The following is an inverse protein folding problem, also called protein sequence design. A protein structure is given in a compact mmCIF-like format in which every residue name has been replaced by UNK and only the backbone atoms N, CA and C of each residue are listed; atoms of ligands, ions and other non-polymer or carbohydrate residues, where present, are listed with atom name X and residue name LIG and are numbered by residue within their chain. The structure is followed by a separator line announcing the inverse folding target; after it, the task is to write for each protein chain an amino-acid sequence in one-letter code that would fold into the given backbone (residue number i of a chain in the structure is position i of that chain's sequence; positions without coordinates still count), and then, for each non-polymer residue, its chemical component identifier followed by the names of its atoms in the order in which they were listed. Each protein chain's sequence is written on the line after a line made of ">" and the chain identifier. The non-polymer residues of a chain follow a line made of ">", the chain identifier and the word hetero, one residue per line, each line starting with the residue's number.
data_IF_551419107607
#
_entry.id   IF_551419107607
#
_cell.length_a   1.000
_cell.length_b   1.000
_cell.length_c   1.000
_cell.angle_alpha   90.00
_cell.angle_beta   90.00
_cell.angle_gamma   90.00
#
_symmetry.space_group_name_H-M   'P 1'
#
loop_
_entity.id
_entity.type
_entity.pdbx_description
1 polymer ?
#
# COMPACT_ATOMS: atom_id res chain seq x y z
N UNK A 1 30.71 14.90 -42.73
CA UNK A 1 31.78 14.00 -42.03
C UNK A 1 32.52 14.79 -41.14
N UNK A 2 32.73 15.19 -40.82
CA UNK A 2 33.76 16.17 -39.89
C UNK A 2 33.69 15.63 -38.55
N UNK A 3 32.90 14.74 -37.56
CA UNK A 3 33.01 14.68 -36.48
C UNK A 3 33.58 13.25 -35.84
N UNK A 4 33.19 12.38 -37.36
CA UNK A 4 34.01 11.17 -36.33
C UNK A 4 35.65 10.83 -36.62
N UNK A 5 35.92 11.65 -37.95
CA UNK A 5 37.52 11.83 -37.73
C UNK A 5 37.52 12.91 -36.36
N UNK A 6 37.74 14.01 -35.86
CA UNK A 6 37.80 14.67 -34.88
C UNK A 6 38.12 14.26 -33.44
N UNK A 7 36.91 12.93 -33.24
CA UNK A 7 36.44 12.16 -32.49
C UNK A 7 37.85 10.83 -32.25
N UNK A 8 38.43 10.40 -33.43
CA UNK A 8 39.33 9.77 -33.28
C UNK A 8 40.51 10.20 -33.19
N UNK A 9 40.76 11.27 -33.77
CA UNK A 9 41.79 12.46 -33.47
C UNK A 9 42.38 13.25 -32.13
N UNK A 10 41.14 13.07 -31.11
CA UNK A 10 41.16 13.56 -30.06
C UNK A 10 41.31 12.33 -28.68
N UNK A 11 41.00 10.96 -29.83
CA UNK A 11 41.27 9.61 -28.49
C UNK A 11 42.54 8.50 -29.21
N UNK A 12 43.63 9.49 -29.88
CA UNK A 12 44.88 8.82 -30.22
C UNK A 12 45.32 9.83 -29.60
N UNK A 13 46.69 9.14 -29.01
CA UNK A 13 48.32 9.50 -28.58
C UNK A 13 49.19 10.11 -29.82
N UNK A 14 50.17 10.42 -29.87
CA UNK A 14 50.93 11.15 -30.85
C UNK A 14 51.34 9.47 -32.41
N UNK A 15 51.26 8.39 -31.60
CA UNK A 15 51.57 7.20 -32.55
C UNK A 15 49.82 6.61 -33.35
N UNK A 16 49.21 7.39 -32.92
CA UNK A 16 47.77 6.57 -33.17
C UNK A 16 46.98 5.87 -32.70
N UNK A 17 47.86 5.11 -31.92
CA UNK A 17 47.11 4.54 -31.05
C UNK A 17 45.74 5.19 -30.02
N UNK A 18 45.00 4.51 -29.56
CA UNK A 18 43.53 4.74 -28.54
C UNK A 18 44.55 4.73 -27.07
N UNK A 19 45.02 5.36 -26.40
CA UNK A 19 45.37 5.84 -25.36
C UNK A 19 44.31 5.10 -24.08
N UNK A 20 44.41 4.36 -23.19
CA UNK A 20 43.65 4.06 -22.23
C UNK A 20 43.92 5.54 -21.07
N UNK A 21 44.23 6.20 -21.23
CA UNK A 21 43.58 7.54 -20.51
C UNK A 21 43.03 8.76 -21.44
N UNK A 22 43.14 8.14 -22.20
CA UNK A 22 42.00 9.11 -23.36
C UNK A 22 40.87 8.40 -23.23
N UNK A 23 40.77 7.16 -23.02
CA UNK A 23 39.29 6.76 -22.91
C UNK A 23 38.22 6.78 -21.66
N UNK A 24 39.26 7.39 -20.59
CA UNK A 24 38.95 7.74 -19.28
C UNK A 24 38.25 9.13 -19.91
N UNK A 25 38.77 10.06 -20.91
CA UNK A 25 38.25 11.27 -20.70
C UNK A 25 37.01 11.17 -21.94
N UNK A 26 36.53 10.08 -22.52
CA UNK A 26 35.19 10.21 -22.98
C UNK A 26 34.55 10.51 -22.70
N UNK A 27 33.31 11.44 -22.74
CA UNK A 27 32.31 12.21 -22.11
C UNK A 27 31.13 10.87 -21.67
N UNK A 28 31.58 10.69 -20.38
CA UNK A 28 30.18 10.05 -19.88
C UNK A 28 28.84 10.13 -20.27
N UNK A 29 27.95 9.07 -20.83
CA UNK A 29 27.19 9.35 -21.50
C UNK A 29 25.64 9.36 -20.33
N UNK A 30 26.47 9.37 -18.66
CA UNK A 30 25.50 9.19 -17.73
C UNK A 30 25.94 10.39 -16.62
N UNK A 31 24.98 11.58 -16.91
CA UNK A 31 25.88 12.32 -16.18
C UNK A 31 25.18 11.87 -14.77
N UNK A 32 26.19 13.07 -13.48
CA UNK A 32 25.34 13.00 -12.43
C UNK A 32 24.45 13.33 -11.69
N UNK A 33 23.97 12.67 -10.93
CA UNK A 33 22.44 12.85 -10.02
C UNK A 33 21.62 11.68 -11.07
N UNK A 34 22.01 10.98 -11.92
CA UNK A 34 21.43 9.70 -12.99
C UNK A 34 21.44 8.90 -11.17
N UNK A 35 20.27 8.09 -11.75
CA UNK A 35 20.03 6.71 -10.32
C UNK A 35 20.23 5.60 -11.45
N UNK A 36 20.58 4.87 -10.64
CA UNK A 36 20.36 3.37 -11.31
C UNK A 36 20.53 2.41 -10.23
N UNK A 37 19.79 1.09 -10.46
CA UNK A 37 19.93 -0.32 -9.81
C UNK A 37 20.90 -1.20 -10.21
N UNK A 38 21.84 -1.24 -8.77
CA UNK A 38 22.79 -2.17 -9.79
C UNK A 38 22.58 -3.64 -8.94
N UNK A 39 23.05 -4.86 -9.39
CA UNK A 39 22.98 -5.94 -9.22
C UNK A 39 24.17 -6.70 -8.58
N UNK A 40 24.89 -5.45 -7.66
CA UNK A 40 26.23 -6.05 -6.98
C UNK A 40 25.79 -5.29 -6.11
N UNK A 41 26.59 -5.86 -4.27
CA UNK A 41 26.17 -5.32 -2.80
C UNK A 41 26.71 -4.29 -3.12
N UNK A 42 27.94 -3.91 -3.76
CA UNK A 42 28.85 -2.44 -3.60
C UNK A 42 28.62 -1.45 -4.79
N UNK A 43 28.78 0.02 -4.71
CA UNK A 43 29.11 0.79 -5.55
C UNK A 43 30.22 0.38 -6.61
N UNK A 44 29.56 0.65 -7.81
CA UNK A 44 30.81 0.32 -8.65
C UNK A 44 31.39 1.75 -8.95
N UNK A 45 33.52 1.84 -9.50
CA UNK A 45 33.53 3.09 -9.91
C UNK A 45 32.74 4.16 -10.21
N UNK A 46 32.80 5.44 -9.79
CA UNK A 46 32.02 6.55 -10.24
C UNK A 46 30.74 6.61 -10.01
N UNK A 47 30.12 5.77 -8.81
CA UNK A 47 29.04 5.58 -8.17
C UNK A 47 28.93 5.54 -6.43
N UNK A 48 27.95 6.00 -6.09
CA UNK A 48 27.74 6.47 -4.69
C UNK A 48 26.90 5.59 -4.02
N UNK A 49 26.50 4.93 -3.33
CA UNK A 49 25.06 4.37 -2.83
C UNK A 49 24.45 5.39 -2.39
N UNK A 50 22.71 5.34 -2.52
CA UNK A 50 21.83 6.06 -2.47
C UNK A 50 21.31 5.68 -1.22
N UNK A 51 21.99 6.07 0.16
CA UNK A 51 21.62 5.89 1.52
C UNK A 51 21.69 6.72 2.39
N UNK A 52 21.07 8.46 2.13
CA UNK A 52 21.30 9.03 2.60
C UNK A 52 22.47 9.93 3.20
N UNK A 53 23.26 9.37 3.24
CA UNK A 53 25.21 9.57 3.34
C UNK A 53 25.11 11.61 3.22
N UNK A 54 25.34 11.94 4.48
CA UNK A 54 25.95 13.68 4.36
C UNK A 54 27.44 13.17 3.20
N UNK A 55 27.58 13.70 2.22
CA UNK A 55 29.18 13.95 1.42
C UNK A 55 29.47 15.08 0.95
N UNK A 56 30.47 15.96 0.94
CA UNK A 56 31.48 16.99 0.41
C UNK A 56 31.11 17.47 -0.62
N UNK A 57 30.22 18.62 -0.38
CA UNK A 57 29.71 19.68 -1.27
C UNK A 57 31.25 19.93 -2.45
N UNK A 58 32.87 19.76 -2.25
CA UNK A 58 33.90 20.32 -2.57
C UNK A 58 34.36 18.98 -3.52
N UNK A 59 34.50 17.47 -2.68
CA UNK A 59 34.87 16.43 -3.25
C UNK A 59 34.00 16.25 -4.38
N UNK A 60 32.57 16.29 -4.64
CA UNK A 60 31.46 16.24 -5.29
C UNK A 60 30.51 17.00 -5.87
N UNK A 61 31.66 18.40 -6.51
CA UNK A 61 31.16 19.08 -7.09
C UNK A 61 30.07 19.30 -7.69
N UNK A 62 30.46 18.09 -8.67
CA UNK A 62 29.18 18.24 -10.02
C UNK A 62 27.73 17.42 -9.97
N UNK A 63 28.04 16.45 -8.76
CA UNK A 63 26.82 16.08 -8.26
C UNK A 63 26.14 16.86 -7.43
N UNK A 64 26.69 18.12 -6.32
CA UNK A 64 26.06 18.73 -5.67
C UNK A 64 25.62 19.71 -6.74
N UNK A 65 25.96 20.57 -7.57
CA UNK A 65 25.27 21.23 -8.61
C UNK A 65 24.25 20.40 -9.66
N UNK A 66 24.26 19.24 -9.89
CA UNK A 66 22.96 18.57 -10.19
C UNK A 66 22.01 18.00 -9.62
N UNK A 67 22.05 18.47 -8.11
CA UNK A 67 21.08 17.84 -7.08
C UNK A 67 20.73 18.50 -6.09
N UNK A 68 21.85 19.79 -5.77
CA UNK A 68 22.02 20.30 -4.52
C UNK A 68 21.75 20.09 -3.30
N UNK A 69 20.55 20.58 -2.32
CA UNK A 69 20.23 20.14 -1.64
C UNK A 69 18.97 19.46 -1.29
N UNK A 70 18.30 19.43 -2.38
CA UNK A 70 17.09 18.51 -2.58
C UNK A 70 16.90 17.37 -1.64
N UNK A 71 18.16 16.19 -1.02
CA UNK A 71 17.61 15.13 -0.48
C UNK A 71 18.18 15.44 1.29
N UNK A 72 18.33 16.95 1.38
CA UNK A 72 19.04 17.56 2.59
C UNK A 72 20.42 18.51 2.58
N UNK A 73 20.56 19.09 3.76
CA UNK A 73 21.05 20.05 3.64
C UNK A 73 23.12 19.75 4.09
N UNK A 74 22.69 18.82 4.62
CA UNK A 74 24.03 18.16 5.41
C UNK A 74 24.08 18.89 6.70
N UNK A 75 25.63 19.35 7.23
CA UNK A 75 26.12 20.09 7.82
C UNK A 75 25.57 21.84 7.76
N UNK A 76 24.66 21.97 6.41
CA UNK A 76 24.20 23.35 5.80
C UNK A 76 25.48 24.10 5.47
N UNK A 77 26.45 23.64 5.32
CA UNK A 77 27.72 24.25 4.88
C UNK A 77 28.65 23.65 3.73
N UNK A 78 28.94 22.30 4.62
CA UNK A 78 30.18 21.79 3.51
C UNK A 78 29.98 20.62 3.17
N UNK A 79 28.51 19.76 3.11
CA UNK A 79 27.81 18.67 2.80
C UNK A 79 26.77 18.93 2.23
N UNK A 80 26.39 17.79 2.32
CA UNK A 80 24.83 17.81 1.09
C UNK A 80 24.48 16.13 1.10
N UNK A 81 22.92 16.08 1.80
CA UNK A 81 22.55 14.77 1.74
C UNK A 81 22.42 13.75 0.18
N UNK A 82 22.97 12.60 0.22
CA UNK A 82 22.27 11.41 -1.02
C UNK A 82 21.23 11.18 -0.84
N UNK A 83 20.05 10.64 -1.73
CA UNK A 83 18.48 10.25 -1.71
C UNK A 83 19.16 9.05 -0.87
N UNK A 84 18.20 8.69 -0.13
CA UNK A 84 17.83 7.20 0.48
C UNK A 84 17.20 7.02 -0.12
N UNK A 85 17.26 5.67 -0.94
CA UNK A 85 16.60 4.86 -2.03
C UNK A 85 16.18 3.60 -1.02
N UNK A 86 16.57 3.00 0.28
CA UNK A 86 16.94 1.71 0.57
C UNK A 86 15.73 1.45 0.91
N UNK A 87 15.14 0.08 0.45
CA UNK A 87 13.44 -0.30 1.30
C UNK A 87 12.49 0.66 0.14
N UNK A 88 12.55 1.44 -0.47
CA UNK A 88 11.68 2.16 -1.24
C UNK A 88 11.43 1.82 -2.81
N UNK A 89 10.25 2.10 -2.92
CA UNK A 89 9.78 2.33 -4.72
C UNK A 89 9.97 3.85 -5.13
N UNK A 90 10.78 3.95 -6.06
CA UNK A 90 10.64 4.96 -7.28
C UNK A 90 9.64 5.03 -7.85
N UNK A 91 9.12 6.60 -8.11
CA UNK A 91 7.73 6.85 -8.25
C UNK A 91 7.98 7.74 -9.51
N UNK A 92 7.83 8.04 -10.60
CA UNK A 92 7.82 9.07 -11.65
C UNK A 92 7.34 10.50 -10.62
N UNK A 93 7.52 11.97 -11.15
CA UNK A 93 7.76 13.48 -10.51
C UNK A 93 6.04 13.24 -11.21
N UNK A 94 5.23 13.88 -10.53
CA UNK A 94 4.00 14.07 -11.49
C UNK A 94 4.49 15.46 -12.04
N UNK A 95 5.35 16.35 -12.04
CA UNK A 95 6.04 17.32 -13.08
C UNK A 95 4.60 18.14 -13.81
N UNK A 96 3.50 18.74 -12.86
CA UNK A 96 2.64 19.34 -13.30
C UNK A 96 1.40 18.65 -14.08
N UNK A 97 1.58 17.23 -14.01
CA UNK A 97 0.46 16.30 -14.94
C UNK A 97 -0.94 16.04 -14.13
N UNK A 98 -1.17 16.41 -12.72
CA UNK A 98 -2.27 16.01 -11.91
C UNK A 98 -2.65 14.86 -11.63
N UNK A 99 -1.71 13.78 -11.66
CA UNK A 99 -1.70 12.59 -11.26
C UNK A 99 -1.47 12.26 -9.61
N UNK A 100 -0.24 13.65 -9.58
CA UNK A 100 0.01 13.21 -7.94
C UNK A 100 0.02 14.97 -7.66
N UNK A 101 -0.74 15.50 -7.76
CA UNK A 101 -0.87 16.82 -7.42
C UNK A 101 0.00 17.43 -6.44
N UNK A 102 0.27 18.24 -6.45
CA UNK A 102 1.13 18.82 -4.69
C UNK A 102 2.58 18.35 -4.47
N UNK A 103 2.97 17.49 -4.91
CA UNK A 103 3.74 15.99 -4.45
C UNK A 103 5.35 17.40 -4.67
N UNK A 104 5.86 17.18 -4.28
CA UNK A 104 7.11 17.49 -4.47
C UNK A 104 8.58 16.65 -4.70
N UNK A 105 9.53 17.43 -6.11
CA UNK A 105 10.43 16.44 -5.93
C UNK A 105 11.15 16.00 -4.70
N UNK A 106 11.69 14.38 -5.18
CA UNK A 106 12.41 13.96 -4.28
C UNK A 106 11.78 13.71 -2.70
N UNK A 107 10.58 14.55 -2.69
CA UNK A 107 9.64 13.71 -1.20
C UNK A 107 8.76 12.49 -0.98
N UNK A 108 9.31 12.01 0.41
CA UNK A 108 8.64 11.05 0.73
C UNK A 108 7.29 10.55 0.68
N UNK A 109 6.53 9.48 0.77
CA UNK A 109 5.12 8.93 0.91
C UNK A 109 5.23 7.56 1.59
N UNK A 110 4.67 7.56 2.83
CA UNK A 110 4.50 6.33 3.31
C UNK A 110 3.22 5.23 2.63
N UNK A 111 3.37 4.26 2.29
CA UNK A 111 2.50 3.12 1.66
C UNK A 111 1.09 3.31 2.05
N UNK A 112 0.46 3.73 1.34
CA UNK A 112 -0.93 3.70 1.68
C UNK A 112 -1.78 2.94 0.52
N UNK A 113 -3.12 2.26 0.97
CA UNK A 113 -4.23 1.65 0.22
C UNK A 113 -5.44 2.52 0.33
N UNK A 114 -5.52 2.79 -1.34
CA UNK A 114 -6.88 3.08 -1.60
C UNK A 114 -7.78 2.70 -1.02
N UNK A 115 -8.90 3.83 -0.26
CA UNK A 115 -10.05 3.24 0.40
C UNK A 115 -10.87 2.60 -0.12
N UNK A 116 -11.38 1.73 -0.07
CA UNK A 116 -12.47 0.29 -0.89
C UNK A 116 -13.38 -0.06 0.69
N UNK A 117 -14.17 -0.15 0.36
CA UNK A 117 -15.48 -0.99 0.97
C UNK A 117 -15.48 -2.54 0.28
N UNK A 118 -15.84 -2.85 1.90
CA UNK A 118 -16.64 -4.47 0.96
C UNK A 118 -18.11 -4.21 1.68
N UNK A 119 -19.17 -4.45 0.51
CA UNK A 119 -20.56 -4.63 1.05
C UNK A 119 -20.79 -6.33 0.67
N UNK A 120 -21.25 -6.94 2.04
CA UNK A 120 -21.52 -8.42 2.03
C UNK A 120 -23.30 -8.18 2.26
N UNK A 121 -23.77 -9.01 1.95
CA UNK A 121 -25.45 -9.46 2.26
C UNK A 121 -25.74 -11.08 2.83
N UNK A 122 -26.49 -10.78 3.52
CA UNK A 122 -26.60 -12.15 4.24
C UNK A 122 -28.26 -12.37 3.93
N UNK A 123 -27.84 -13.54 3.08
CA UNK A 123 -29.62 -13.81 2.73
C UNK A 123 -30.32 -14.23 3.98
N UNK A 124 -31.69 -13.51 4.58
CA UNK A 124 -32.49 -14.03 5.15
C UNK A 124 -32.35 -15.54 5.56
N UNK A 125 -32.07 -16.09 6.78
CA UNK A 125 -31.85 -17.29 6.88
C UNK A 125 -33.38 -17.94 7.29
N UNK A 126 -33.53 -19.00 6.53
CA UNK A 126 -35.00 -19.05 6.60
C UNK A 126 -35.83 -18.83 7.63
N UNK A 127 -36.66 -19.22 7.34
CA UNK A 127 -37.90 -19.38 8.91
C UNK A 127 -37.89 -20.51 9.45
N UNK A 128 -37.19 -20.00 10.98
CA UNK A 128 -37.59 -21.04 11.83
C UNK A 128 -38.20 -21.10 13.24
N UNK A 129 -38.81 -22.36 13.39
CA UNK A 129 -40.03 -22.22 14.47
C UNK A 129 -39.34 -22.69 15.47
N UNK A 130 -40.02 -22.39 16.89
CA UNK A 130 -39.26 -22.81 18.08
C UNK A 130 -40.29 -23.46 18.89
N UNK A 131 -40.31 -24.92 18.71
CA UNK A 131 -41.41 -25.58 19.77
C UNK A 131 -40.89 -25.77 20.81
N UNK A 132 -41.81 -25.03 22.15
CA UNK A 132 -41.46 -25.26 23.19
C UNK A 132 -42.05 -26.34 23.71
N UNK A 133 -41.19 -27.66 24.00
CA UNK A 133 -41.30 -28.94 24.68
C UNK A 133 -42.47 -28.55 26.37
N UNK A 134 -44.00 -28.72 25.93
CA UNK A 134 -44.28 -29.52 26.78
C UNK A 134 -45.34 -28.12 27.65
N UNK A 135 -45.78 -27.79 26.43
CA UNK A 135 -47.27 -27.13 26.42
C UNK A 135 -48.55 -28.25 25.88
N UNK A 136 -48.39 -29.01 27.55
CA UNK A 136 -49.69 -29.93 27.01
C UNK A 136 -51.22 -28.73 26.27
N UNK A 137 -51.91 -28.70 25.69
CA UNK A 137 -53.01 -27.92 25.95
C UNK A 137 -54.39 -28.66 26.25
N UNK A 138 -54.35 -28.56 28.32
CA UNK A 138 -55.20 -28.66 28.94
C UNK A 138 -56.01 -28.80 28.66
N UNK A 139 -56.82 -29.18 28.30
CA UNK A 139 -58.56 -28.97 28.15
C UNK A 139 -59.57 -28.42 29.30
N UNK A 140 -59.04 -27.36 29.98
CA UNK A 140 -59.84 -27.55 31.31
C UNK A 140 -61.49 -27.28 30.71
N UNK A 141 -62.07 -28.30 30.92
CA UNK A 141 -63.19 -28.11 30.92
C UNK A 141 -63.63 -27.54 32.39
N UNK A 142 -64.43 -26.26 32.35
CA UNK A 142 -65.06 -26.01 33.60
C UNK A 142 -66.50 -25.92 33.44
N UNK A 143 -66.77 -26.71 34.43
CA UNK A 143 -68.38 -27.30 34.36
C UNK A 143 -68.72 -26.23 35.50
N UNK A 144 -69.64 -25.34 34.47
CA UNK A 144 -70.67 -24.52 35.43
C UNK A 144 -71.72 -25.49 35.91
N UNK A 145 -71.82 -25.72 36.92
CA UNK A 145 -72.54 -26.44 37.71
C UNK A 145 -74.17 -25.61 38.19
N UNK A 146 -75.10 -25.56 36.54
CA UNK A 146 -76.20 -24.96 37.00
C UNK A 146 -77.30 -25.78 37.72
N UNK A 147 -77.93 -25.47 39.13
CA UNK A 147 -78.18 -26.54 39.75
C UNK A 147 -79.79 -27.21 39.39
N UNK A 148 -79.87 -26.87 38.19
CA UNK A 148 -80.95 -27.14 37.19
C UNK A 148 -81.16 -29.01 36.39
N UNK A 149 -79.77 -29.24 36.62
CA UNK A 149 -79.13 -30.30 35.83
C UNK A 149 -79.02 -30.66 34.83
N UNK A 150 -79.07 -29.51 33.79
CA UNK A 150 -78.71 -29.52 31.76
C UNK A 150 -77.11 -28.42 32.20
N UNK A 151 -76.10 -29.95 31.62
CA UNK A 151 -75.05 -29.65 31.60
C UNK A 151 -75.47 -29.14 29.87
N UNK A 152 -74.96 -27.78 30.48
CA UNK A 152 -75.21 -26.94 28.82
C UNK A 152 -73.34 -26.73 28.53
N UNK A 153 -72.45 -27.14 27.62
CA UNK A 153 -71.33 -27.68 27.22
C UNK A 153 -71.21 -25.76 26.51
N UNK A 154 -71.54 -24.62 27.50
CA UNK A 154 -71.08 -23.21 26.79
C UNK A 154 -69.61 -22.80 26.64
N UNK A 155 -69.50 -22.82 25.07
CA UNK A 155 -68.12 -22.59 24.88
C UNK A 155 -66.75 -22.83 25.25
N UNK A 156 -66.36 -23.27 24.10
CA UNK A 156 -64.54 -22.74 23.90
C UNK A 156 -64.33 -21.46 24.14
N UNK A 157 -64.31 -20.92 25.64
CA UNK A 157 -63.50 -19.85 25.88
C UNK A 157 -62.08 -20.40 25.01
N UNK A 158 -61.61 -19.88 24.41
CA UNK A 158 -61.08 -20.00 23.25
C UNK A 158 -59.66 -18.58 24.08
N UNK A 159 -59.81 -19.23 25.30
CA UNK A 159 -58.52 -18.11 25.92
C UNK A 159 -57.44 -18.83 25.24
N UNK A 160 -57.22 -17.41 24.11
CA UNK A 160 -55.55 -17.43 23.02
C UNK A 160 -55.17 -17.24 24.94
N UNK A 161 -54.61 -18.88 25.11
CA UNK A 161 -53.31 -18.57 25.79
C UNK A 161 -52.36 -18.54 24.81
N UNK A 162 -51.83 -17.13 24.44
CA UNK A 162 -51.31 -16.83 23.56
C UNK A 162 -49.90 -17.16 23.41
N UNK A 163 -49.81 -18.34 22.81
CA UNK A 163 -48.24 -18.99 22.36
C UNK A 163 -47.96 -17.26 21.29
N UNK A 164 -47.51 -16.77 22.62
CA UNK A 164 -46.96 -15.44 22.16
C UNK A 164 -46.05 -16.11 21.03
N UNK A 165 -46.02 -16.08 20.25
CA UNK A 165 -44.60 -16.36 19.10
C UNK A 165 -43.82 -14.88 19.63
N UNK A 166 -42.43 -15.31 20.62
CA UNK A 166 -42.40 -14.21 20.74
C UNK A 166 -41.37 -14.08 19.35
N UNK A 167 -41.63 -12.79 19.24
CA UNK A 167 -40.99 -12.29 18.07
C UNK A 167 -39.58 -12.70 17.72
N UNK A 168 -39.18 -12.72 16.82
CA UNK A 168 -37.99 -13.45 16.57
C UNK A 168 -37.08 -12.75 16.68
N UNK A 169 -36.51 -12.24 17.59
CA UNK A 169 -35.92 -10.82 18.21
C UNK A 169 -35.10 -10.49 16.64
N UNK A 170 -35.22 -9.17 16.60
CA UNK A 170 -33.82 -8.88 15.50
C UNK A 170 -32.46 -9.22 16.06
N UNK A 171 -32.02 -9.76 15.37
CA UNK A 171 -30.28 -10.57 15.48
C UNK A 171 -30.13 -9.80 14.23
N UNK A 172 -28.46 -9.76 14.73
CA UNK A 172 -27.81 -8.87 13.56
C UNK A 172 -26.50 -9.77 13.69
N UNK A 173 -26.20 -10.53 12.11
CA UNK A 173 -24.74 -10.97 11.82
C UNK A 173 -24.27 -10.29 11.72
N UNK A 174 -22.88 -10.15 12.29
CA UNK A 174 -21.16 -9.39 12.50
C UNK A 174 -20.37 -10.60 11.71
N UNK A 175 -19.89 -9.96 10.36
CA UNK A 175 -18.81 -11.05 9.98
C UNK A 175 -18.02 -9.71 9.56
N UNK A 176 -16.20 -10.20 10.57
CA UNK A 176 -15.00 -9.83 11.02
C UNK A 176 -14.67 -10.13 9.48
N UNK A 177 -13.97 -9.08 9.04
CA UNK A 177 -12.90 -9.20 7.55
C UNK A 177 -11.68 -9.08 8.23
N UNK A 178 -10.99 -9.85 8.33
CA UNK A 178 -9.39 -10.05 9.34
C UNK A 178 -9.10 -9.41 7.53
N UNK A 179 -8.00 -8.00 7.77
CA UNK A 179 -7.08 -7.87 6.93
C UNK A 179 -6.07 -8.84 7.38
N UNK A 180 -5.21 -9.04 6.22
CA UNK A 180 -4.25 -10.15 6.38
C UNK A 180 -3.11 -9.33 5.56
N UNK A 181 -1.99 -8.91 6.40
CA UNK A 181 -0.81 -7.81 6.10
C UNK A 181 -1.45 -6.29 6.05
N UNK A 182 -0.11 -6.06 7.00
CA UNK A 182 0.12 -4.16 6.96
C UNK A 182 0.18 -3.51 5.70
N UNK A 183 0.48 -4.00 4.68
CA UNK A 183 1.77 -3.50 3.37
C UNK A 183 1.47 -4.53 2.32
N UNK A 184 0.58 -4.12 1.12
CA UNK A 184 0.35 -4.69 -0.26
C UNK A 184 1.62 -4.32 -1.33
N UNK A 185 2.23 -4.99 -1.31
CA UNK A 185 4.29 -5.41 -1.40
C UNK A 185 3.70 -6.04 -2.89
N UNK A 186 4.04 -5.77 -4.14
CA UNK A 186 4.27 -6.13 -5.55
C UNK A 186 5.25 -6.96 -5.23
N UNK A 187 5.09 -8.23 -6.18
CA UNK A 187 6.57 -8.91 -6.14
C UNK A 187 7.86 -8.20 -6.89
N UNK A 188 9.13 -8.49 -5.96
CA UNK A 188 9.74 -7.55 -6.27
C UNK A 188 11.31 -8.50 -5.83
N UNK A 189 12.37 -7.44 -6.51
CA UNK A 189 13.94 -7.85 -6.16
C UNK A 189 14.44 -6.72 -5.65
N UNK A 190 15.36 -6.90 -4.59
CA UNK A 190 16.11 -5.94 -4.04
C UNK A 190 17.51 -6.06 -4.30
N UNK A 191 17.69 -4.76 -5.36
CA UNK A 191 18.58 -4.34 -5.88
C UNK A 191 19.63 -3.20 -5.30
N UNK A 192 20.48 -2.97 -5.53
CA UNK A 192 21.52 -1.66 -4.62
C UNK A 192 21.02 -0.55 -5.89
N UNK A 193 20.82 0.61 -5.25
CA UNK A 193 20.13 2.03 -5.42
C UNK A 193 21.60 2.71 -5.50
N UNK A 194 21.98 3.13 -6.52
CA UNK A 194 23.26 3.87 -6.80
C UNK A 194 22.82 5.53 -7.40
N UNK A 195 23.72 6.31 -7.14
CA UNK A 195 23.55 7.59 -7.35
C UNK A 195 24.92 7.99 -8.62
N UNK A 196 25.09 8.69 -9.83
CA UNK A 196 26.54 8.71 -10.21
C UNK A 196 27.03 10.06 -10.00
N UNK A 197 27.82 10.37 -9.50
CA UNK A 197 28.47 11.47 -9.27
C UNK A 197 29.95 11.99 -10.37
#
# INVERSE_FOLDING_TARGET
>A
MGNARNLARILADAEGAISPDNLGNAPNPIGPGTIAYIGMNSAPTGWLKANGAAISRSAYSDLFAAIGTTFGAGDGTSTFNLPDLRGEFVRGHDDGRGVDAGRLFGSWQNSDNKSHNHTGSTTSDGWHDHSVPGYFASTYSVYDGDLDGSTRATGYDKTTVGGGTYGNGTHAHSFTTTTSGTDAKPRNVAMLACIKF
#
